data_IF_534874392180
#
_entry.id   IF_534874392180
#
_cell.length_a   1.000
_cell.length_b   1.000
_cell.length_c   1.000
_cell.angle_alpha   90.00
_cell.angle_beta   90.00
_cell.angle_gamma   90.00
#
_symmetry.space_group_name_H-M   'P 1'
#
loop_
_entity.id
_entity.type
_entity.pdbx_description
1 polymer ?
#
# COMPACT_ATOMS: atom_id res chain seq x y z
N UNK A 1 11.81 0.86 20.94
CA UNK A 1 11.76 -0.54 20.39
C UNK A 1 11.29 0.03 19.18
N UNK A 2 11.73 -0.88 17.77
CA UNK A 2 11.40 -0.59 16.53
C UNK A 2 10.27 -1.35 16.15
N UNK A 3 9.21 -0.58 15.59
CA UNK A 3 8.34 -1.72 14.78
C UNK A 3 8.22 -2.35 14.21
N UNK A 4 8.73 -4.14 14.41
CA UNK A 4 8.75 -5.38 13.15
C UNK A 4 7.79 -5.14 12.05
N UNK A 5 8.07 -5.90 10.89
CA UNK A 5 7.39 -5.31 9.75
C UNK A 5 6.15 -6.38 9.47
N UNK A 6 6.02 -7.18 10.60
CA UNK A 6 4.71 -8.16 10.87
C UNK A 6 3.61 -7.51 10.89
N UNK A 7 4.19 -6.63 12.30
CA UNK A 7 3.22 -6.03 13.13
C UNK A 7 2.13 -4.80 11.85
N UNK A 8 3.43 -3.86 11.20
CA UNK A 8 2.96 -2.63 10.22
C UNK A 8 2.01 -3.41 9.26
N UNK A 9 2.77 -4.60 8.84
CA UNK A 9 1.79 -5.21 7.53
C UNK A 9 0.61 -5.93 8.46
N UNK A 10 0.19 -6.78 9.13
CA UNK A 10 -1.02 -6.43 9.95
C UNK A 10 -1.86 -5.34 10.19
N UNK A 11 -0.88 -4.33 10.72
CA UNK A 11 -2.23 -2.82 10.71
C UNK A 11 -2.42 -1.66 9.17
N UNK A 12 -1.67 -2.39 8.59
CA UNK A 12 -1.63 -1.88 7.38
C UNK A 12 -3.02 -2.43 6.58
N UNK A 13 -2.74 -4.00 6.91
CA UNK A 13 -4.21 -4.54 6.08
C UNK A 13 -5.41 -4.79 6.44
N UNK A 14 -5.64 -4.43 8.01
CA UNK A 14 -6.53 -4.02 8.81
C UNK A 14 -6.98 -2.96 8.33
N UNK A 15 -6.56 -1.64 8.27
CA UNK A 15 -7.53 -0.41 7.87
C UNK A 15 -8.13 -0.24 6.38
N UNK A 16 -7.62 -1.10 5.88
CA UNK A 16 -8.10 -1.64 4.38
C UNK A 16 -9.53 -2.15 4.28
N UNK A 17 -10.59 -1.43 3.43
CA UNK A 17 -11.83 -1.97 3.41
C UNK A 17 -12.32 -2.01 1.49
N UNK A 18 -13.63 -2.66 1.85
CA UNK A 18 -14.19 -3.07 0.72
C UNK A 18 -13.45 -4.16 -0.57
N UNK A 19 -12.93 -3.11 -1.77
CA UNK A 19 -12.12 -3.82 -2.83
C UNK A 19 -10.71 -4.26 -2.58
N UNK A 20 -10.10 -3.20 -1.58
CA UNK A 20 -9.09 -3.20 -0.79
C UNK A 20 -8.68 -4.14 0.37
N UNK A 21 -9.37 -4.93 0.75
CA UNK A 21 -9.27 -5.91 1.29
C UNK A 21 -9.14 -7.20 0.86
N UNK A 22 -10.30 -7.45 -0.07
CA UNK A 22 -10.54 -8.36 -1.02
C UNK A 22 -9.01 -8.73 -2.02
N UNK A 23 -8.96 -7.21 -2.08
CA UNK A 23 -7.54 -7.67 -3.14
C UNK A 23 -6.10 -7.79 -2.29
N UNK A 24 -6.46 -7.33 -1.15
CA UNK A 24 -5.03 -7.57 0.21
C UNK A 24 -5.23 -9.13 0.48
N UNK A 25 -6.18 -9.97 1.12
CA UNK A 25 -6.29 -11.41 1.01
C UNK A 25 -5.63 -11.67 -0.15
N UNK A 26 -6.25 -11.80 -1.27
CA UNK A 26 -5.88 -12.56 -2.42
C UNK A 26 -4.34 -11.61 -2.67
N UNK A 27 -3.46 -11.26 -2.34
CA UNK A 27 -2.05 -10.72 -2.62
C UNK A 27 -1.75 -11.11 -1.58
N UNK A 28 -1.65 -11.48 -0.34
CA UNK A 28 -0.91 -12.00 0.85
C UNK A 28 -1.17 -13.46 0.53
N UNK A 29 -2.07 -14.12 0.53
CA UNK A 29 -1.87 -15.86 0.39
C UNK A 29 -0.27 -16.06 -1.16
N UNK A 30 -0.37 -14.98 -2.16
CA UNK A 30 0.28 -15.35 -3.28
C UNK A 30 1.68 -14.70 -3.02
N UNK A 31 1.73 -13.89 -1.74
CA UNK A 31 3.30 -13.19 -1.20
C UNK A 31 3.52 -13.95 -0.30
N UNK A 32 3.16 -14.95 0.21
CA UNK A 32 3.60 -16.17 1.58
C UNK A 32 3.72 -17.35 1.16
N UNK A 33 3.93 -17.65 -0.19
CA UNK A 33 4.41 -18.95 -0.65
C UNK A 33 6.32 -18.47 -0.06
N UNK A 34 6.12 -19.87 0.22
CA UNK A 34 7.54 -20.08 0.54
C UNK A 34 8.42 -19.25 2.07
N UNK A 35 6.95 -19.16 2.84
CA UNK A 35 7.26 -18.92 3.96
C UNK A 35 8.18 -17.81 4.32
N UNK A 36 8.17 -16.86 3.68
CA UNK A 36 8.93 -15.64 3.34
C UNK A 36 7.79 -14.53 4.10
N UNK A 37 8.51 -13.61 5.41
CA UNK A 37 7.66 -13.18 5.73
C UNK A 37 7.34 -11.62 4.39
N UNK A 38 6.13 -11.26 4.85
CA UNK A 38 6.35 -10.01 3.92
C UNK A 38 6.78 -8.79 4.61
N UNK A 39 7.85 -8.25 4.26
CA UNK A 39 8.14 -6.97 4.61
C UNK A 39 7.05 -5.60 4.48
N UNK A 40 7.21 -4.58 5.48
CA UNK A 40 6.69 -3.50 5.32
C UNK A 40 6.59 -2.92 4.19
N UNK A 41 8.32 -2.59 3.45
CA UNK A 41 8.52 -1.93 2.16
C UNK A 41 7.84 -2.73 0.88
N UNK A 42 7.67 -4.25 1.00
CA UNK A 42 7.10 -4.94 0.02
C UNK A 42 5.40 -5.01 -0.21
N UNK A 43 4.84 -4.44 1.25
CA UNK A 43 3.54 -4.38 0.99
C UNK A 43 3.01 -3.03 0.61
N UNK A 44 3.50 -1.77 0.91
CA UNK A 44 3.59 -0.73 0.15
C UNK A 44 3.89 -0.58 -0.84
N UNK A 45 5.04 -1.16 -1.94
CA UNK A 45 5.09 -1.45 -2.85
C UNK A 45 3.80 -1.91 -3.90
N UNK A 46 3.32 -2.78 -3.49
CA UNK A 46 2.30 -3.36 -3.96
C UNK A 46 0.76 -2.27 -3.88
N UNK A 47 0.82 -2.33 -2.68
CA UNK A 47 -0.56 -1.20 -2.49
C UNK A 47 -0.58 -0.13 -3.23
N UNK A 48 0.62 0.50 -3.29
CA UNK A 48 0.78 2.18 -4.13
C UNK A 48 0.67 1.63 -5.70
N UNK A 49 1.87 0.32 -6.12
CA UNK A 49 1.27 0.29 -7.55
C UNK A 49 0.16 -0.38 -8.29
N UNK A 50 -0.98 -0.76 -7.47
CA UNK A 50 -2.30 -0.98 -7.65
C UNK A 50 -3.01 0.48 -7.23
N UNK A 51 -3.35 0.98 -6.40
CA UNK A 51 -3.81 2.09 -5.89
C UNK A 51 -3.63 3.74 -6.11
N UNK A 52 -1.97 4.11 -6.28
CA UNK A 52 -1.62 4.71 -6.63
C UNK A 52 -0.54 4.80 -7.53
N UNK A 53 -1.22 4.75 -8.92
CA UNK A 53 -0.21 4.54 -10.28
C UNK A 53 0.30 5.72 -10.56
N UNK A 54 1.49 5.76 -11.66
CA UNK A 54 2.13 6.88 -12.20
C UNK A 54 1.28 8.11 -12.51
N UNK A 55 0.22 7.04 -13.43
CA UNK A 55 -0.80 8.65 -13.96
C UNK A 55 -1.58 9.38 -12.54
N UNK A 56 -2.30 8.59 -11.92
CA UNK A 56 -2.86 9.37 -10.36
C UNK A 56 -1.79 9.76 -9.76
N UNK A 57 0.08 9.76 -9.84
CA UNK A 57 0.69 10.68 -9.12
C UNK A 57 0.78 11.81 -9.84
N UNK A 58 1.21 11.38 -11.14
CA UNK A 58 1.14 12.84 -11.92
C UNK A 58 -0.02 13.60 -11.82
N UNK A 59 -0.95 13.78 -12.08
CA UNK A 59 -2.42 14.01 -11.50
C UNK A 59 -2.44 14.54 -9.99
N UNK A 60 -1.87 14.33 -9.54
CA UNK A 60 -1.89 14.43 -7.94
C UNK A 60 -0.48 15.67 -8.06
N UNK A 61 0.41 15.38 -8.82
CA UNK A 61 1.55 16.90 -8.79
C UNK A 61 0.70 17.79 -9.53
N UNK A 62 0.33 17.71 -10.62
CA UNK A 62 -0.16 19.00 -11.15
C UNK A 62 -1.07 19.70 -10.60
N UNK A 63 -2.26 18.81 -10.09
CA UNK A 63 -3.13 19.56 -8.99
C UNK A 63 -2.13 20.34 -7.41
N UNK A 64 -1.34 19.55 -7.57
CA UNK A 64 -0.35 20.88 -6.00
C UNK A 64 0.56 22.00 -7.20
N UNK A 65 1.05 21.61 -7.68
CA UNK A 65 1.57 22.79 -8.69
C UNK A 65 0.38 23.95 -9.07
N UNK A 66 -0.74 23.88 -8.78
CA UNK A 66 -2.00 24.78 -9.49
C UNK A 66 -2.10 25.35 -7.85
N UNK A 67 -2.28 24.46 -6.88
CA UNK A 67 -2.73 25.34 -5.49
C UNK A 67 -2.44 26.79 -5.71
N UNK A 68 -3.40 27.60 -5.21
CA UNK A 68 -2.94 28.89 -5.08
C UNK A 68 -3.33 29.00 -3.26
N UNK A 69 -2.42 29.76 -2.65
CA UNK A 69 -2.20 30.47 -1.37
C UNK A 69 -3.56 31.59 -1.32
N UNK A 70 -4.35 30.91 -0.63
CA UNK A 70 -5.15 31.96 -0.08
C UNK A 70 -4.89 32.69 0.63
#
# INVERSE_FOLDING_TARGET
MRCQDEHKVLLGGYVLHDEADHWWGNAKQRLEVDGVVITWARFKRKFLTKYFPADERNRKVIEFMELKQG
#
